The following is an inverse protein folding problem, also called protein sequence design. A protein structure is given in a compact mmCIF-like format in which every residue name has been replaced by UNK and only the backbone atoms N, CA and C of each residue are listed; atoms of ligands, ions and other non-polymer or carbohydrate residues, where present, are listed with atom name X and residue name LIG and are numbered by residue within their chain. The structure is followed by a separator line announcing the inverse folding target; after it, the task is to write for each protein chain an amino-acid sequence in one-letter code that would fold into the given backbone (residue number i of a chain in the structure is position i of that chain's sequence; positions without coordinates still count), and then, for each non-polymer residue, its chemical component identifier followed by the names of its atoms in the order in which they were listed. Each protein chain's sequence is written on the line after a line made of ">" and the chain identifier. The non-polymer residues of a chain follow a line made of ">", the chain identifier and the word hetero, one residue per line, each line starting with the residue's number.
data_IF_467465284562
#
_entry.id   IF_467465284562
#
_cell.length_a   1.000
_cell.length_b   1.000
_cell.length_c   1.000
_cell.angle_alpha   90.00
_cell.angle_beta   90.00
_cell.angle_gamma   90.00
#
_symmetry.space_group_name_H-M   'P 1'
#
loop_
_entity.id
_entity.type
_entity.pdbx_description
1 polymer ?
#
# COMPACT_ATOMS: atom_id res chain seq x y z
N UNK A 1 43.30 -21.60 52.17
CA UNK A 1 42.73 -22.63 51.74
C UNK A 1 41.47 -22.80 50.99
N UNK A 2 40.44 -21.82 50.65
CA UNK A 2 39.35 -22.20 50.03
C UNK A 2 39.18 -21.20 48.88
N UNK A 3 39.94 -20.44 48.27
CA UNK A 3 39.60 -19.91 47.59
C UNK A 3 39.67 -19.55 45.76
N UNK A 4 38.83 -20.76 45.28
CA UNK A 4 38.67 -21.03 43.61
C UNK A 4 37.23 -21.09 43.32
N UNK A 5 36.24 -20.55 44.38
CA UNK A 5 35.07 -20.53 43.58
C UNK A 5 34.41 -18.98 43.69
N UNK A 6 35.45 -18.31 43.36
CA UNK A 6 34.81 -16.64 43.26
C UNK A 6 35.04 -16.23 42.10
N UNK A 7 35.91 -17.04 40.85
CA UNK A 7 35.72 -16.56 39.80
C UNK A 7 34.75 -17.56 38.41
N UNK A 8 33.98 -18.03 39.01
CA UNK A 8 32.85 -18.87 37.87
C UNK A 8 31.96 -18.45 37.93
N UNK A 9 31.44 -17.29 38.79
CA UNK A 9 29.99 -15.97 38.47
C UNK A 9 30.16 -15.12 37.44
N UNK A 10 30.92 -15.25 37.10
CA UNK A 10 30.96 -13.46 36.00
C UNK A 10 30.82 -13.97 34.82
N UNK A 11 31.00 -15.38 34.60
CA UNK A 11 30.96 -15.75 32.72
C UNK A 11 29.59 -15.81 32.33
N UNK A 12 28.51 -15.47 32.91
CA UNK A 12 27.33 -15.96 31.95
C UNK A 12 26.29 -14.86 32.44
N UNK A 13 26.92 -13.70 31.72
CA UNK A 13 25.79 -12.79 31.03
C UNK A 13 26.63 -11.78 29.86
N UNK A 14 27.13 -13.08 28.93
CA UNK A 14 26.74 -12.66 27.33
C UNK A 14 25.08 -13.38 26.95
N UNK A 15 24.31 -12.39 27.52
CA UNK A 15 23.04 -12.21 27.08
C UNK A 15 22.96 -11.51 25.71
N UNK A 16 22.86 -12.68 24.52
CA UNK A 16 21.52 -12.50 23.67
C UNK A 16 20.79 -11.31 23.54
N UNK A 17 21.14 -10.31 22.66
CA UNK A 17 20.37 -8.81 22.31
C UNK A 17 19.73 -10.12 20.93
N UNK A 18 19.09 -10.71 21.05
CA UNK A 18 18.16 -11.02 20.03
C UNK A 18 17.98 -9.89 19.55
N UNK A 19 18.93 -8.97 18.37
CA UNK A 19 17.82 -8.53 17.72
C UNK A 19 16.62 -9.11 17.18
N UNK A 20 15.84 -8.76 17.77
CA UNK A 20 14.46 -8.96 16.92
C UNK A 20 14.16 -7.83 15.80
N UNK A 21 14.59 -8.17 14.90
CA UNK A 21 14.16 -7.42 13.71
C UNK A 21 12.71 -7.64 13.32
N UNK A 22 11.98 -6.60 13.98
CA UNK A 22 10.94 -6.56 13.06
C UNK A 22 10.99 -6.26 11.94
N UNK A 23 10.63 -6.87 10.91
CA UNK A 23 9.99 -7.04 9.58
C UNK A 23 8.75 -6.55 9.74
N UNK A 24 9.16 -5.08 9.79
CA UNK A 24 8.14 -4.26 9.38
C UNK A 24 7.74 -4.11 7.84
N UNK A 25 6.54 -5.11 7.78
CA UNK A 25 6.02 -5.21 6.78
C UNK A 25 5.38 -3.93 6.11
N UNK A 26 5.87 -2.66 5.67
CA UNK A 26 5.88 -1.42 5.29
C UNK A 26 4.45 -1.01 4.20
N UNK A 27 3.38 -2.29 4.70
CA UNK A 27 2.26 -2.23 3.65
C UNK A 27 1.56 -1.12 3.92
N UNK A 28 1.41 0.15 3.76
CA UNK A 28 0.84 1.18 3.68
C UNK A 28 -0.80 0.45 4.10
N UNK A 29 -1.13 0.60 4.62
CA UNK A 29 -2.73 0.33 4.72
C UNK A 29 -3.74 1.89 4.23
N UNK A 30 -3.69 1.67 2.71
CA UNK A 30 -3.80 3.12 2.02
C UNK A 30 -5.70 3.28 1.99
N UNK A 31 -6.38 1.82 2.01
CA UNK A 31 -7.79 1.90 2.15
C UNK A 31 -7.95 1.08 3.77
N UNK A 32 -7.88 2.26 4.85
CA UNK A 32 -8.48 2.23 6.02
C UNK A 32 -9.91 1.48 5.86
N UNK A 33 -10.00 0.51 6.78
CA UNK A 33 -11.75 0.18 6.47
C UNK A 33 -12.24 -0.09 5.45
N UNK A 34 -11.95 -0.77 4.76
CA UNK A 34 -12.21 -1.50 3.14
C UNK A 34 -13.90 -1.85 3.61
N UNK A 35 -14.19 -2.27 4.71
CA UNK A 35 -15.42 -2.98 4.99
C UNK A 35 -16.93 -1.65 4.83
N UNK A 36 -16.12 -0.42 4.97
CA UNK A 36 -16.91 1.21 4.76
C UNK A 36 -16.92 1.25 3.39
N UNK A 37 -16.30 1.24 2.74
CA UNK A 37 -16.58 1.35 1.05
C UNK A 37 -17.82 0.83 0.64
N UNK A 38 -18.74 1.92 -0.06
CA UNK A 38 -19.27 1.40 -0.70
C UNK A 38 -19.26 1.19 -2.22
N UNK A 39 -18.37 2.06 -2.87
CA UNK A 39 -18.19 1.68 -4.67
C UNK A 39 -16.69 2.51 -4.62
N UNK A 40 -16.32 1.84 -5.71
CA UNK A 40 -15.18 2.30 -6.11
C UNK A 40 -15.07 2.75 -7.87
N UNK A 41 -14.89 3.92 -8.47
CA UNK A 41 -15.15 4.48 -9.34
C UNK A 41 -13.98 4.49 -9.80
N UNK A 42 -13.41 3.85 -11.04
CA UNK A 42 -11.80 3.50 -11.43
C UNK A 42 -12.26 4.37 -12.93
N UNK A 43 -11.20 4.82 -13.24
CA UNK A 43 -10.78 6.03 -14.90
C UNK A 43 -9.83 5.23 -15.45
N UNK A 44 -9.84 4.63 -16.01
CA UNK A 44 -8.85 4.07 -17.00
C UNK A 44 -8.11 4.63 -17.81
N UNK A 45 -6.71 4.39 -18.30
CA UNK A 45 -5.82 5.31 -18.59
C UNK A 45 -6.10 5.89 -20.90
N UNK A 46 -7.67 5.07 -20.96
CA UNK A 46 -7.95 5.32 -21.83
C UNK A 46 -9.22 6.15 -21.60
N UNK A 47 -9.79 7.05 -20.36
CA UNK A 47 -10.62 7.62 -20.06
C UNK A 47 -11.69 6.83 -20.14
N UNK A 48 -11.65 5.36 -20.25
CA UNK A 48 -13.28 4.39 -19.83
C UNK A 48 -13.61 4.50 -18.46
N UNK A 49 -14.00 4.75 -17.95
CA UNK A 49 -15.04 5.04 -16.17
C UNK A 49 -15.69 3.40 -16.02
N UNK A 50 -15.60 2.93 -15.12
CA UNK A 50 -16.20 1.53 -14.49
C UNK A 50 -16.41 1.88 -12.92
N UNK A 51 -17.63 2.02 -12.41
CA UNK A 51 -18.50 1.95 -11.33
C UNK A 51 -18.17 0.32 -10.62
N UNK A 52 -17.93 -0.06 -9.32
CA UNK A 52 -17.44 -0.75 -9.25
C UNK A 52 -18.78 -0.51 -7.22
N UNK A 53 -19.92 -1.29 -7.06
CA UNK A 53 -20.31 -1.60 -6.19
C UNK A 53 -20.77 -3.17 -5.68
N UNK A 54 -20.27 -4.32 -6.50
CA UNK A 54 -20.11 -5.35 -5.96
C UNK A 54 -19.53 -5.39 -4.53
N UNK A 55 -20.12 -6.07 -3.34
CA UNK A 55 -18.91 -5.81 -2.21
C UNK A 55 -17.80 -6.93 -2.28
N UNK A 56 -17.42 -7.91 -3.25
CA UNK A 56 -16.92 -8.88 -3.17
C UNK A 56 -15.79 -7.83 -4.08
N UNK A 57 -15.82 -7.32 -5.06
CA UNK A 57 -15.07 -6.95 -5.75
C UNK A 57 -14.14 -5.60 -5.39
N UNK A 58 -15.33 -4.62 -4.64
CA UNK A 58 -14.84 -3.55 -3.68
C UNK A 58 -13.67 -4.17 -2.93
N UNK A 59 -13.78 -5.48 -1.98
CA UNK A 59 -13.27 -5.71 -1.15
C UNK A 59 -11.76 -6.17 -1.95
N UNK A 60 -12.08 -6.77 -3.10
CA UNK A 60 -10.98 -7.74 -3.75
C UNK A 60 -9.70 -6.45 -4.37
N UNK A 61 -10.45 -5.34 -4.85
CA UNK A 61 -9.47 -4.30 -5.44
C UNK A 61 -8.87 -3.57 -4.00
N UNK A 62 -9.75 -2.97 -2.92
CA UNK A 62 -9.02 -2.41 -1.87
C UNK A 62 -8.16 -3.50 -0.92
N UNK A 63 -7.83 -4.61 -1.02
CA UNK A 63 -6.84 -5.65 -1.44
C UNK A 63 -5.67 -5.03 -1.77
N UNK A 64 -5.89 -4.69 -3.17
CA UNK A 64 -4.93 -4.76 -4.37
C UNK A 64 -4.10 -3.51 -4.23
N UNK A 65 -4.97 -2.22 -3.81
CA UNK A 65 -4.34 -1.42 -3.39
C UNK A 65 -3.69 -1.23 -2.17
N UNK A 66 -3.92 -1.94 -1.02
CA UNK A 66 -3.01 -2.00 0.03
C UNK A 66 -2.01 -2.80 0.42
N UNK A 67 -1.97 -3.79 -1.28
CA UNK A 67 -0.93 -4.12 -1.67
C UNK A 67 0.71 -3.79 -1.74
N UNK A 68 0.42 -2.28 -1.99
CA UNK A 68 1.44 -1.34 -2.38
C UNK A 68 2.56 -1.06 -0.93
N UNK A 69 3.32 -0.99 -1.27
CA UNK A 69 4.20 -0.31 -0.28
C UNK A 69 4.87 0.82 -0.46
N UNK A 70 4.56 1.55 0.91
CA UNK A 70 5.16 3.03 0.57
C UNK A 70 6.61 3.16 0.03
N UNK A 71 7.05 4.25 -0.69
CA UNK A 71 8.34 4.64 -1.31
C UNK A 71 8.59 5.49 -0.48
N UNK A 72 8.02 6.05 0.83
CA UNK A 72 8.31 7.34 2.02
C UNK A 72 8.51 8.81 0.86
N UNK A 73 8.03 8.59 -0.40
CA UNK A 73 7.98 9.75 -0.69
C UNK A 73 6.56 10.93 -0.68
N UNK A 74 6.35 11.89 0.07
CA UNK A 74 5.26 12.81 -0.09
C UNK A 74 4.93 13.20 -1.81
N UNK A 75 3.47 13.26 -1.67
CA UNK A 75 3.12 13.82 -3.14
C UNK A 75 2.98 14.95 -2.79
N UNK A 76 2.90 15.67 -3.75
CA UNK A 76 2.62 17.26 -3.18
C UNK A 76 2.00 17.77 -4.44
N UNK A 77 1.36 17.29 -5.29
CA UNK A 77 0.77 17.82 -6.35
C UNK A 77 -0.53 17.03 -6.41
N UNK A 78 -1.68 17.91 -7.30
CA UNK A 78 -2.93 18.25 -7.66
C UNK A 78 -3.12 15.94 -8.14
N UNK A 79 -2.33 16.34 -9.40
CA UNK A 79 -2.08 15.16 -10.35
C UNK A 79 -0.52 14.86 -10.25
N UNK A 80 -0.55 13.39 -10.74
CA UNK A 80 0.89 13.08 -10.70
C UNK A 80 1.15 13.11 -12.02
N UNK A 81 2.80 13.55 -12.07
CA UNK A 81 4.00 13.70 -12.74
C UNK A 81 4.34 12.36 -13.58
N UNK A 82 2.95 12.23 -14.31
CA UNK A 82 3.32 11.03 -15.47
C UNK A 82 2.71 11.34 -17.04
N UNK A 83 3.43 10.94 -17.80
CA UNK A 83 2.90 11.20 -18.90
C UNK A 83 1.36 10.38 -19.15
N UNK A 84 0.41 9.72 -18.72
CA UNK A 84 -0.65 8.69 -18.75
C UNK A 84 -0.72 7.79 -16.83
N UNK A 85 -2.08 8.45 -16.75
CA UNK A 85 -2.39 7.81 -15.64
C UNK A 85 -3.62 7.37 -15.81
N UNK A 86 -4.35 6.83 -14.37
CA UNK A 86 -5.39 6.29 -14.22
C UNK A 86 -6.39 6.94 -12.90
N UNK A 87 -7.50 7.53 -12.43
CA UNK A 87 -8.15 7.35 -11.13
C UNK A 87 -8.31 6.30 -10.50
N UNK A 88 -8.03 6.34 -9.71
CA UNK A 88 -9.76 5.89 -8.16
C UNK A 88 -10.12 6.53 -7.60
N UNK A 89 -11.72 6.69 -7.54
CA UNK A 89 -12.25 7.15 -6.13
C UNK A 89 -12.78 6.20 -5.53
N UNK A 90 -12.22 6.39 -4.29
CA UNK A 90 -12.78 5.84 -3.36
C UNK A 90 -13.88 6.33 -2.41
N UNK A 91 -15.56 5.76 -2.42
CA UNK A 91 -15.98 6.19 -1.87
C UNK A 91 -16.97 5.52 -0.31
N UNK A 92 -16.87 6.00 0.34
CA UNK A 92 -17.64 5.87 1.62
C UNK A 92 -19.29 6.68 1.95
N UNK A 93 -19.59 6.13 3.27
CA UNK A 93 -21.10 7.13 3.64
C UNK A 93 -20.39 8.55 4.06
N UNK A 94 -19.11 8.86 4.65
CA UNK A 94 -18.77 9.88 4.81
C UNK A 94 -17.89 10.56 4.26
N UNK A 95 -16.86 10.01 3.75
CA UNK A 95 -15.76 10.28 2.56
C UNK A 95 -15.93 9.80 1.32
N UNK A 96 -14.89 10.57 0.55
CA UNK A 96 -14.92 10.11 -0.81
C UNK A 96 -13.38 10.77 -0.99
N UNK A 97 -12.01 9.60 -1.33
CA UNK A 97 -10.90 10.02 -1.72
C UNK A 97 -10.30 9.45 -3.01
N UNK A 98 -9.69 9.99 -3.54
CA UNK A 98 -9.17 10.14 -5.11
C UNK A 98 -7.75 9.90 -4.90
N UNK A 99 -7.16 8.71 -5.54
CA UNK A 99 -5.88 7.87 -5.83
C UNK A 99 -5.76 8.09 -7.15
N UNK A 100 -4.59 8.18 -7.43
CA UNK A 100 -3.65 8.22 -9.05
C UNK A 100 -2.86 6.82 -9.26
N UNK A 101 -3.45 6.44 -10.35
CA UNK A 101 -1.88 5.06 -11.04
C UNK A 101 -1.62 5.48 -11.81
N UNK A 102 -0.17 4.98 -11.93
CA UNK A 102 0.48 5.15 -13.17
C UNK A 102 1.84 4.57 -13.47
N UNK A 103 2.38 4.29 -14.94
CA UNK A 103 3.74 3.38 -15.04
C UNK A 103 5.05 4.73 -14.67
N UNK A 104 5.45 4.66 -14.30
CA UNK A 104 6.94 5.78 -14.58
C UNK A 104 7.84 4.67 -14.22
N UNK A 105 8.78 4.62 -15.36
CA UNK A 105 10.36 3.86 -15.67
C UNK A 105 10.10 2.39 -15.13
N UNK A 106 9.07 1.81 -15.76
CA UNK A 106 9.25 0.26 -15.69
C UNK A 106 8.32 -0.18 -14.25
N UNK A 107 7.92 0.47 -13.48
CA UNK A 107 7.40 0.40 -12.10
C UNK A 107 5.95 1.21 -12.21
N UNK A 108 5.17 0.42 -11.19
CA UNK A 108 4.12 0.87 -10.92
C UNK A 108 3.71 1.49 -9.45
N UNK A 109 2.92 2.75 -9.39
CA UNK A 109 2.68 3.63 -8.63
C UNK A 109 1.31 3.70 -8.42
N UNK A 110 0.93 3.88 -6.89
CA UNK A 110 -0.48 4.85 -6.55
C UNK A 110 0.00 6.00 -6.07
N UNK A 111 -0.43 7.15 -6.07
CA UNK A 111 -0.27 8.47 -5.85
C UNK A 111 -1.66 9.03 -4.97
N UNK A 112 -1.51 9.04 -3.63
CA UNK A 112 -2.41 9.98 -2.98
C UNK A 112 -2.03 11.40 -3.05
N UNK A 113 -2.62 12.18 -3.29
CA UNK A 113 -2.46 14.08 -3.71
C UNK A 113 -2.07 14.26 -2.49
N UNK A 114 -1.26 15.25 -2.25
CA UNK A 114 -0.71 15.72 -0.67
C UNK A 114 -0.78 14.67 0.72
N UNK A 115 -0.61 13.18 0.41
CA UNK A 115 -0.47 12.25 0.75
C UNK A 115 0.78 11.35 0.65
N UNK A 116 0.97 10.87 -0.21
CA UNK A 116 2.38 9.61 -0.61
C UNK A 116 2.12 9.18 -1.70
N UNK A 117 3.52 8.17 -2.07
CA UNK A 117 3.23 7.65 -3.55
C UNK A 117 3.94 6.12 -2.89
N UNK A 118 3.01 5.16 -3.50
CA UNK A 118 3.05 4.02 -3.18
C UNK A 118 3.57 2.82 -4.32
N UNK A 119 4.49 2.22 -4.28
CA UNK A 119 5.02 1.48 -5.27
C UNK A 119 3.81 0.03 -5.08
N UNK A 120 3.56 -0.48 -6.10
CA UNK A 120 2.90 -1.60 -6.83
C UNK A 120 3.52 -2.80 -7.31
N UNK A 121 3.10 -3.76 -7.23
CA UNK A 121 4.52 -5.20 -8.07
C UNK A 121 3.33 -5.06 -9.48
N UNK A 122 2.41 -5.11 -9.89
CA UNK A 122 1.61 -4.90 -10.69
C UNK A 122 0.97 -4.06 -11.42
N UNK A 123 0.50 -4.17 -12.83
CA UNK A 123 -0.06 -3.43 -13.26
C UNK A 123 -1.42 -3.27 -13.21
N UNK A 124 -1.73 -2.05 -12.46
CA UNK A 124 -3.30 -1.98 -11.97
C UNK A 124 -3.82 -1.33 -13.30
N UNK A 125 -3.50 -0.58 -14.29
CA UNK A 125 -4.68 -0.45 -15.54
C UNK A 125 -4.57 -2.02 -16.05
N UNK A 126 -3.96 -2.56 -16.43
CA UNK A 126 -4.44 -4.03 -17.02
C UNK A 126 -5.43 -4.50 -15.87
N UNK A 127 -5.25 -4.78 -14.61
CA UNK A 127 -5.94 -5.28 -13.57
C UNK A 127 -7.37 -4.67 -13.61
N UNK A 128 -7.79 -3.17 -13.80
CA UNK A 128 -8.89 -2.81 -13.56
C UNK A 128 -9.38 -3.13 -15.14
N UNK A 129 -8.72 -3.14 -16.18
CA UNK A 129 -9.30 -3.36 -17.23
C UNK A 129 -9.94 -4.97 -17.23
N UNK A 130 -9.58 -5.73 -16.66
CA UNK A 130 -10.38 -7.03 -16.42
C UNK A 130 -11.17 -6.98 -15.98
N UNK A 131 -11.81 -5.76 -14.83
CA UNK A 131 -12.36 -5.51 -14.23
C UNK A 131 -14.13 -4.87 -15.26
N UNK A 132 -13.62 -4.27 -15.86
CA UNK A 132 -13.99 -3.35 -16.91
C UNK A 132 -14.84 -4.46 -17.80
N UNK A 133 -14.22 -5.62 -18.12
CA UNK A 133 -14.38 -6.29 -19.51
C UNK A 133 -15.38 -7.49 -19.12
N UNK A 134 -15.70 -7.31 -17.85
CA UNK A 134 -16.89 -8.21 -17.18
C UNK A 134 -18.15 -7.82 -16.95
#
# INVERSE_FOLDING_TARGET
>A
MKKANLFFLITMIVIGCVLSGCDENDNAEIVKESSKLQEINLTLYNGKSVNVTESEKVKDIAKVINSAESTKEESVQDVPDAKQYGKITLVSKEDERTLYYYEKEGKYYIEEPYVGIYQCDQDLNSYFKSIADL
#
